data_IF_612507346897
#
_entry.id   IF_612507346897
#
_cell.length_a   1.000
_cell.length_b   1.000
_cell.length_c   1.000
_cell.angle_alpha   90.00
_cell.angle_beta   90.00
_cell.angle_gamma   90.00
#
_symmetry.space_group_name_H-M   'P 1'
#
loop_
_entity.id
_entity.type
_entity.pdbx_description
1 polymer ?
#
# COMPACT_ATOMS: atom_id res chain seq x y z
N UNK A 1 -30.27 8.79 16.12
CA UNK A 1 -29.50 7.62 15.31
C UNK A 1 -28.04 8.39 15.58
N UNK A 2 -27.41 7.37 16.37
CA UNK A 2 -25.67 7.67 16.57
C UNK A 2 -25.10 6.88 15.35
N UNK A 3 -24.22 7.81 15.31
CA UNK A 3 -22.93 7.32 14.04
C UNK A 3 -22.40 5.70 14.57
N UNK A 4 -22.87 4.78 13.63
CA UNK A 4 -22.31 3.53 14.01
C UNK A 4 -20.72 4.10 13.39
N UNK A 5 -20.05 3.32 14.35
CA UNK A 5 -18.54 3.50 14.91
C UNK A 5 -17.79 2.27 13.41
N UNK A 6 -18.57 0.79 13.97
CA UNK A 6 -17.85 -0.03 12.40
C UNK A 6 -17.58 0.29 11.57
N UNK A 7 -19.02 0.91 10.85
CA UNK A 7 -19.81 1.25 9.27
C UNK A 7 -18.33 2.14 9.09
N UNK A 8 -18.10 3.11 9.76
CA UNK A 8 -17.35 4.99 9.78
C UNK A 8 -15.84 4.19 9.63
N UNK A 9 -15.43 3.39 10.54
CA UNK A 9 -13.92 2.88 10.70
C UNK A 9 -13.91 1.67 9.23
N UNK A 10 -14.77 0.82 8.90
CA UNK A 10 -14.31 0.50 7.37
C UNK A 10 -14.73 1.03 6.74
N UNK A 11 -15.56 2.25 6.21
CA UNK A 11 -15.44 3.73 4.92
C UNK A 11 -13.32 3.68 5.05
N UNK A 12 -12.73 4.02 6.71
CA UNK A 12 -12.47 4.57 7.11
C UNK A 12 -10.63 4.21 5.77
N UNK A 13 -10.96 2.55 6.68
CA UNK A 13 -10.18 1.35 6.43
C UNK A 13 -9.57 1.15 4.58
N UNK A 14 -11.14 1.29 4.36
CA UNK A 14 -11.43 0.90 2.66
C UNK A 14 -11.00 1.63 1.97
N UNK A 15 -10.95 3.33 2.80
CA UNK A 15 -10.19 4.10 1.96
C UNK A 15 -8.49 4.14 1.53
N UNK A 16 -8.34 4.16 3.30
CA UNK A 16 -6.46 3.49 3.06
C UNK A 16 -6.70 2.72 2.10
N UNK A 17 -6.92 1.82 2.07
CA UNK A 17 -6.44 0.26 1.50
C UNK A 17 -6.61 0.86 0.01
N UNK A 18 -7.54 1.58 -0.76
CA UNK A 18 -7.57 2.39 -2.02
C UNK A 18 -6.80 3.32 -2.44
N UNK A 19 -6.38 4.11 -1.63
CA UNK A 19 -5.03 4.85 -1.69
C UNK A 19 -3.84 4.27 -1.92
N UNK A 20 -3.57 3.55 -1.08
CA UNK A 20 -2.47 2.17 -1.31
C UNK A 20 -2.16 1.81 -2.42
N UNK A 21 -3.53 1.38 -2.80
CA UNK A 21 -3.70 0.78 -4.34
C UNK A 21 -3.61 1.73 -5.46
N UNK A 22 -3.86 2.79 -5.24
CA UNK A 22 -3.55 3.49 -6.65
C UNK A 22 -2.69 4.54 -6.01
N UNK A 23 -1.64 4.88 -4.84
CA UNK A 23 -0.45 5.70 -4.90
C UNK A 23 0.85 4.97 -4.92
N UNK A 24 0.70 4.06 -4.08
CA UNK A 24 1.72 2.96 -3.85
C UNK A 24 2.28 2.16 -5.36
N UNK A 25 0.71 1.98 -6.19
CA UNK A 25 0.52 0.83 -7.10
C UNK A 25 1.48 1.73 -7.98
N UNK A 26 1.24 3.01 -8.65
CA UNK A 26 2.57 3.30 -9.53
C UNK A 26 3.97 3.66 -9.12
N UNK A 27 4.40 3.74 -7.67
CA UNK A 27 5.72 3.10 -7.50
C UNK A 27 6.01 1.80 -8.11
N UNK A 28 5.50 1.08 -7.18
CA UNK A 28 6.24 -0.84 -7.41
C UNK A 28 5.53 -0.95 -9.34
N UNK A 29 4.77 -0.04 -9.98
CA UNK A 29 4.60 -0.32 -11.33
C UNK A 29 6.14 0.53 -12.20
N UNK A 30 6.52 1.33 -11.31
CA UNK A 30 7.82 2.20 -12.16
C UNK A 30 8.59 1.02 -11.57
N UNK A 31 8.56 0.78 -10.77
CA UNK A 31 9.99 -0.47 -10.23
C UNK A 31 9.93 -1.89 -10.75
N UNK A 32 8.53 -1.68 -11.26
CA UNK A 32 8.50 -2.92 -12.40
C UNK A 32 9.18 -3.00 -13.65
N UNK A 33 8.78 -1.82 -14.09
CA UNK A 33 9.25 -1.26 -15.77
C UNK A 33 10.63 -0.66 -15.77
N UNK A 34 10.74 -0.28 -14.56
CA UNK A 34 12.83 0.12 -14.57
C UNK A 34 13.44 -0.61 -15.05
N UNK A 35 14.08 -2.25 -15.46
CA UNK A 35 14.77 -2.91 -15.63
C UNK A 35 14.65 -2.99 -17.33
N UNK A 36 13.40 -2.22 -18.31
CA UNK A 36 13.57 -2.51 -19.21
C UNK A 36 13.60 -0.87 -19.84
N UNK A 37 14.09 -0.27 -18.97
CA UNK A 37 14.55 1.19 -19.68
C UNK A 37 16.04 0.78 -19.65
N UNK A 38 16.34 1.26 -21.16
CA UNK A 38 18.32 1.15 -21.06
C UNK A 38 19.03 2.73 -20.84
N UNK A 39 18.40 3.91 -21.23
CA UNK A 39 19.41 5.17 -21.03
C UNK A 39 19.02 5.20 -19.52
N UNK A 40 20.04 6.16 -19.02
CA UNK A 40 20.38 6.23 -18.03
C UNK A 40 19.31 7.61 -17.61
N UNK A 41 19.26 8.62 -18.46
CA UNK A 41 18.06 9.31 -18.72
C UNK A 41 17.07 8.77 -18.40
N UNK A 42 16.17 7.63 -18.90
CA UNK A 42 15.05 7.77 -18.80
C UNK A 42 14.86 7.31 -17.67
N UNK A 43 15.78 6.47 -16.98
CA UNK A 43 15.81 5.74 -15.64
C UNK A 43 15.90 6.74 -14.44
N UNK A 44 16.72 7.86 -14.55
CA UNK A 44 16.78 9.10 -13.48
C UNK A 44 15.45 9.49 -13.65
N UNK A 45 14.42 9.74 -14.86
CA UNK A 45 13.58 10.82 -15.11
C UNK A 45 12.41 9.49 -14.03
N UNK A 46 12.62 8.53 -14.28
CA UNK A 46 11.57 7.28 -13.62
C UNK A 46 11.75 7.73 -11.95
N UNK A 47 12.99 7.66 -11.82
CA UNK A 47 13.24 7.81 -10.36
C UNK A 47 12.91 8.81 -9.73
N UNK A 48 13.34 10.51 -10.42
CA UNK A 48 12.64 11.63 -10.13
C UNK A 48 11.15 11.66 -9.11
N UNK A 49 10.51 10.50 -10.09
CA UNK A 49 8.71 11.30 -9.89
C UNK A 49 8.50 10.56 -8.95
N UNK A 50 8.92 8.93 -8.24
CA UNK A 50 8.73 8.32 -7.19
C UNK A 50 9.22 8.75 -6.13
N UNK A 51 10.83 8.74 -6.06
CA UNK A 51 11.29 9.38 -4.66
C UNK A 51 10.87 10.82 -3.91
N UNK A 52 10.46 11.38 -4.65
CA UNK A 52 10.24 12.60 -3.41
C UNK A 52 7.87 12.34 -2.46
N UNK A 53 7.45 11.10 -3.14
CA UNK A 53 6.07 10.62 -2.44
C UNK A 53 6.14 9.02 -2.27
N UNK A 54 7.40 8.34 -2.77
CA UNK A 54 7.29 7.06 -2.44
C UNK A 54 6.74 6.72 -0.30
N UNK A 55 7.55 7.19 0.03
CA UNK A 55 7.40 7.11 1.80
C UNK A 55 6.13 7.57 1.88
N UNK A 56 5.34 8.08 1.23
CA UNK A 56 4.32 9.01 2.19
C UNK A 56 3.04 7.91 1.95
N UNK A 57 3.45 7.36 0.21
CA UNK A 57 2.50 6.54 -0.51
C UNK A 57 2.45 4.95 0.14
N UNK A 58 3.70 4.57 0.91
CA UNK A 58 3.30 3.23 2.00
C UNK A 58 2.63 3.57 3.21
N UNK A 59 2.16 4.60 3.66
CA UNK A 59 2.16 5.05 4.96
C UNK A 59 0.08 4.68 4.87
N UNK A 60 0.01 4.70 3.56
CA UNK A 60 -1.51 4.00 3.52
C UNK A 60 -2.17 2.37 3.86
N UNK A 61 -0.45 1.74 3.58
CA UNK A 61 -0.88 0.86 3.82
C UNK A 61 -0.77 0.12 5.59
N UNK A 62 0.53 1.39 5.85
CA UNK A 62 0.37 0.69 7.51
C UNK A 62 -0.99 1.55 8.02
N UNK A 63 -1.54 2.63 7.74
CA UNK A 63 -2.89 3.00 7.91
C UNK A 63 -3.99 1.98 7.79
N UNK A 64 -4.21 1.11 6.70
CA UNK A 64 -4.79 0.08 6.33
C UNK A 64 -4.96 -1.38 7.46
N UNK A 65 -3.44 -1.77 7.61
CA UNK A 65 -2.95 -2.80 8.44
C UNK A 65 -3.14 -2.84 9.89
N UNK A 66 -2.75 -1.51 10.29
CA UNK A 66 -3.30 -0.63 11.85
C UNK A 66 -4.62 -0.78 11.87
N UNK A 67 -5.28 0.30 11.09
CA UNK A 67 -6.78 0.38 11.03
C UNK A 67 -7.01 -1.37 11.37
N UNK A 68 -7.48 -2.07 10.47
CA UNK A 68 -7.86 -3.32 10.62
C UNK A 68 -7.43 -4.12 11.75
N UNK A 69 -6.16 -3.95 12.00
CA UNK A 69 -6.16 -4.77 13.98
C UNK A 69 -6.37 -4.20 14.67
N UNK A 70 -6.79 -2.58 14.63
CA UNK A 70 -7.21 -2.12 16.32
C UNK A 70 -8.83 -1.98 15.76
N UNK A 71 -9.63 -2.13 14.93
CA UNK A 71 -10.98 -1.66 14.61
C UNK A 71 -11.86 -3.08 14.27
N UNK A 72 -11.21 -4.21 13.76
CA UNK A 72 -11.52 -5.58 13.51
C UNK A 72 -10.14 -6.92 13.20
N UNK A 73 -9.93 -7.00 14.46
CA UNK A 73 -9.00 -8.18 14.92
C UNK A 73 -8.94 -9.04 14.30
N UNK A 74 -9.82 -9.48 14.36
CA UNK A 74 -10.34 -11.41 13.16
C UNK A 74 -10.66 -10.91 11.81
N UNK A 75 -10.84 -9.68 11.39
CA UNK A 75 -10.52 -9.77 9.78
C UNK A 75 -9.18 -9.73 10.08
N UNK A 76 -8.19 -8.97 10.68
CA UNK A 76 -6.61 -8.55 10.49
C UNK A 76 -6.03 -9.96 10.69
N UNK A 77 -6.77 -11.11 11.68
CA UNK A 77 -5.95 -12.24 11.78
C UNK A 77 -6.09 -13.09 10.63
N UNK A 78 -7.09 -13.22 9.70
CA UNK A 78 -7.51 -13.68 9.04
C UNK A 78 -7.09 -13.50 7.85
N UNK A 79 -7.14 -12.51 6.98
CA UNK A 79 -6.45 -11.71 6.04
C UNK A 79 -4.73 -12.22 6.34
N UNK A 80 -4.27 -11.71 7.38
CA UNK A 80 -3.00 -11.94 7.21
C UNK A 80 -2.25 -13.28 7.28
N UNK A 81 -3.19 -14.30 7.45
CA UNK A 81 -3.33 -15.59 7.73
C UNK A 81 -3.17 -16.35 5.92
N UNK A 82 -4.31 -15.75 5.94
CA UNK A 82 -4.48 -16.27 4.01
C UNK A 82 -3.53 -15.62 3.28
N UNK A 83 -2.83 -14.31 3.20
CA UNK A 83 -2.35 -14.07 2.33
C UNK A 83 -1.14 -13.58 3.15
N UNK A 84 -0.12 -14.34 3.81
CA UNK A 84 1.31 -14.36 4.67
C UNK A 84 2.13 -14.20 3.65
N UNK A 85 2.12 -15.17 2.32
CA UNK A 85 3.26 -15.30 1.29
C UNK A 85 3.05 -14.25 0.39
N UNK A 86 1.76 -13.87 -0.22
CA UNK A 86 1.85 -12.91 -0.98
C UNK A 86 2.31 -11.09 -0.20
N UNK A 87 1.63 -11.14 1.12
CA UNK A 87 2.22 -9.89 1.59
C UNK A 87 3.77 -10.14 2.14
N UNK A 88 4.24 -11.19 2.64
CA UNK A 88 5.65 -11.19 2.96
C UNK A 88 6.36 -10.53 1.45
N UNK A 89 5.88 -11.63 -0.19
CA UNK A 89 6.57 -11.02 -1.35
C UNK A 89 6.46 -9.31 -1.88
N UNK A 90 5.20 -9.02 -1.30
CA UNK A 90 5.11 -7.34 -1.73
C UNK A 90 6.12 -6.48 -0.48
N UNK A 91 6.36 -7.25 0.93
CA UNK A 91 7.12 -6.03 1.48
C UNK A 91 8.50 -6.32 1.23
N UNK A 92 9.03 -7.29 0.90
CA UNK A 92 9.99 -7.44 0.16
C UNK A 92 10.89 -6.76 -1.31
N UNK A 93 9.87 -6.19 -1.65
CA UNK A 93 9.74 -5.43 -3.11
C UNK A 93 9.62 -3.35 -2.76
N UNK A 94 9.66 -3.39 -1.02
CA UNK A 94 9.43 -2.22 -0.69
C UNK A 94 10.78 -2.08 -0.15
N UNK A 95 11.50 -2.78 -0.13
CA UNK A 95 13.30 -2.69 0.89
C UNK A 95 14.08 -2.71 -0.14
#
# INVERSE_FOLDING_TARGET
MGVDLALLWAIIILFGILMYVVMDGFDLGIGILFPFFRAKEDRDVMMNTVAPVWDGNETWLVLGGAGLLAAFPLAYSLVLQAFMLPLVFMLLGLI
#
